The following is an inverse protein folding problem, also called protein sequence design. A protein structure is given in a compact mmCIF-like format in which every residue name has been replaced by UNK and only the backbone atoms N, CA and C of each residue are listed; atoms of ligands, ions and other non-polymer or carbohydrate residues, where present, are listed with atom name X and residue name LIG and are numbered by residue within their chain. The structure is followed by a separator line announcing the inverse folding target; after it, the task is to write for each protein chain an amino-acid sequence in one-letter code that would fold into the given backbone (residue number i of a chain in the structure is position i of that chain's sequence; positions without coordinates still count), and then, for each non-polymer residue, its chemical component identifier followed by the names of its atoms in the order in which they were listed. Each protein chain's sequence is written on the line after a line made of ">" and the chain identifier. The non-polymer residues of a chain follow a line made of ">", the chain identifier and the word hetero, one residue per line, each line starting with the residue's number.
data_IF_031861911347
#
_entry.id   IF_031861911347
#
_cell.length_a   1.000
_cell.length_b   1.000
_cell.length_c   1.000
_cell.angle_alpha   90.00
_cell.angle_beta   90.00
_cell.angle_gamma   90.00
#
_symmetry.space_group_name_H-M   'P 1'
#
loop_
_entity.id
_entity.type
_entity.pdbx_description
1 polymer ?
#
# COMPACT_ATOMS: atom_id res chain seq x y z
N UNK A 1 38.00 31.14 -3.14
CA UNK A 1 38.66 29.94 -3.19
C UNK A 1 37.38 28.93 -3.46
N UNK A 2 37.53 28.78 -4.55
CA UNK A 2 36.83 27.66 -4.69
C UNK A 2 36.40 25.96 -4.59
N UNK A 3 35.30 25.46 -4.85
CA UNK A 3 35.02 24.06 -4.73
C UNK A 3 33.56 23.82 -4.78
N UNK A 4 33.36 23.97 -6.07
CA UNK A 4 32.96 22.78 -6.79
C UNK A 4 31.85 21.73 -6.87
N UNK A 5 30.28 21.88 -7.24
CA UNK A 5 29.59 20.88 -7.39
C UNK A 5 30.12 20.09 -8.09
N UNK A 6 29.47 18.40 -7.87
CA UNK A 6 29.64 17.48 -8.46
C UNK A 6 27.69 16.67 -8.38
N UNK A 7 27.10 17.13 -9.66
CA UNK A 7 25.87 16.65 -9.93
C UNK A 7 26.20 15.26 -9.87
N UNK A 8 25.25 14.32 -9.21
CA UNK A 8 25.04 12.82 -9.64
C UNK A 8 23.76 12.30 -9.90
N UNK A 9 23.87 12.57 -11.67
CA UNK A 9 22.72 11.78 -12.15
C UNK A 9 22.67 10.57 -11.73
N UNK A 10 21.28 9.82 -11.63
CA UNK A 10 20.81 8.76 -11.73
C UNK A 10 20.37 8.27 -12.87
N UNK A 11 20.70 7.66 -13.51
CA UNK A 11 19.73 7.03 -14.40
C UNK A 11 18.65 6.30 -14.02
N UNK A 12 17.84 6.36 -14.92
CA UNK A 12 16.38 5.24 -14.15
C UNK A 12 16.61 4.52 -15.69
N UNK A 13 16.71 3.14 -15.50
CA UNK A 13 16.84 2.11 -16.79
C UNK A 13 15.30 1.75 -16.72
N UNK A 14 14.87 1.63 -17.82
CA UNK A 14 13.31 1.48 -17.93
C UNK A 14 13.44 0.05 -18.63
N UNK A 15 13.06 -1.17 -18.01
CA UNK A 15 13.30 -2.04 -18.53
C UNK A 15 11.88 -2.13 -19.45
N UNK A 16 11.62 -2.72 -21.01
CA UNK A 16 10.89 -3.19 -21.37
C UNK A 16 10.52 -4.85 -21.06
N UNK A 17 9.37 -4.84 -20.75
CA UNK A 17 8.70 -5.94 -20.55
C UNK A 17 7.41 -6.27 -21.87
N UNK A 18 8.17 -6.91 -22.43
CA UNK A 18 7.42 -7.45 -23.83
C UNK A 18 6.42 -8.45 -23.40
N UNK A 19 4.88 -8.48 -23.82
CA UNK A 19 4.32 -9.09 -23.59
C UNK A 19 3.79 -10.19 -25.28
N UNK A 20 4.39 -11.12 -25.58
CA UNK A 20 3.79 -12.03 -26.47
C UNK A 20 1.92 -12.46 -26.45
N UNK A 21 1.73 -12.64 -27.04
CA UNK A 21 0.50 -13.51 -27.00
C UNK A 21 -0.01 -13.72 -28.82
N UNK A 22 0.38 -14.89 -28.57
CA UNK A 22 -0.11 -16.36 -29.65
C UNK A 22 -0.77 -15.80 -30.76
N UNK A 23 -0.29 -16.28 -32.00
CA UNK A 23 -1.52 -16.13 -32.72
C UNK A 23 -2.10 -18.08 -32.94
N UNK A 24 -2.81 -18.38 -33.59
CA UNK A 24 -3.92 -19.01 -33.50
C UNK A 24 -4.07 -19.04 -35.26
N UNK A 25 -3.95 -20.28 -35.79
CA UNK A 25 -4.31 -21.25 -37.07
C UNK A 25 -5.39 -21.23 -37.65
N UNK A 26 -6.04 -21.00 -38.44
CA UNK A 26 -6.96 -22.06 -39.14
C UNK A 26 -6.91 -22.31 -40.54
N UNK A 27 -6.27 -22.73 -40.92
CA UNK A 27 -5.90 -23.52 -42.55
C UNK A 27 -7.61 -23.80 -43.75
N UNK A 28 -7.68 -23.59 -44.86
CA UNK A 28 -8.58 -24.54 -45.08
C UNK A 28 -9.17 -23.92 -46.42
N UNK A 29 -8.94 -24.15 -47.83
CA UNK A 29 -8.90 -25.05 -49.32
C UNK A 29 -10.26 -24.70 -50.04
N UNK A 30 -9.51 -24.33 -50.60
CA UNK A 30 -10.70 -24.04 -51.95
C UNK A 30 -10.39 -23.48 -53.47
N UNK A 31 -9.90 -24.40 -54.57
CA UNK A 31 -9.63 -24.34 -55.70
C UNK A 31 -10.16 -23.76 -56.58
N UNK A 32 -9.77 -23.25 -57.51
CA UNK A 32 -10.41 -23.35 -59.14
C UNK A 32 -11.35 -22.60 -59.37
N UNK A 33 -11.37 -21.32 -60.36
CA UNK A 33 -11.97 -21.34 -61.57
C UNK A 33 -10.98 -20.21 -62.12
N UNK A 34 -10.59 -20.38 -63.40
CA UNK A 34 -10.16 -19.81 -64.75
C UNK A 34 -11.46 -19.50 -65.54
N UNK A 35 -11.24 -17.51 -65.69
CA UNK A 35 -12.19 -16.99 -67.01
C UNK A 35 -11.38 -15.96 -67.13
N UNK A 36 -11.16 -15.45 -68.12
CA UNK A 36 -10.70 -14.46 -68.42
C UNK A 36 -11.88 -13.59 -68.90
N UNK A 37 -11.33 -11.98 -68.31
CA UNK A 37 -12.14 -11.04 -68.96
C UNK A 37 -11.67 -9.90 -68.84
N UNK A 38 -11.12 -9.27 -69.97
CA UNK A 38 -10.30 -8.01 -70.40
C UNK A 38 -10.70 -6.82 -70.32
N UNK A 39 -10.21 -5.79 -69.77
CA UNK A 39 -10.23 -4.59 -69.25
C UNK A 39 -11.06 -3.69 -68.87
N UNK A 40 -10.68 -3.19 -67.65
CA UNK A 40 -10.40 -1.26 -67.84
C UNK A 40 -10.02 -0.90 -66.78
N UNK A 41 -8.86 -0.31 -67.31
CA UNK A 41 -8.17 0.47 -65.77
C UNK A 41 -9.38 1.48 -65.16
N UNK A 42 -8.94 1.23 -63.65
CA UNK A 42 -9.47 2.34 -63.28
C UNK A 42 -7.94 2.60 -62.19
N UNK A 43 -7.14 3.36 -62.36
CA UNK A 43 -6.19 3.95 -61.71
C UNK A 43 -6.76 4.23 -60.52
N UNK A 44 -6.44 3.58 -59.86
CA UNK A 44 -6.81 3.24 -58.01
C UNK A 44 -5.76 4.02 -57.51
N UNK A 45 -5.13 5.39 -57.81
CA UNK A 45 -3.76 6.14 -57.39
C UNK A 45 -4.48 5.57 -55.62
N UNK A 46 -3.87 5.49 -55.00
CA UNK A 46 -3.73 5.51 -53.47
C UNK A 46 -3.12 6.93 -53.18
N UNK A 47 -3.97 8.07 -52.95
CA UNK A 47 -3.34 8.99 -52.98
C UNK A 47 -2.67 9.31 -51.41
N UNK A 48 -1.51 8.88 -51.02
CA UNK A 48 -1.09 8.95 -50.44
C UNK A 48 -1.09 10.60 -49.58
N UNK A 49 -1.28 10.61 -48.03
CA UNK A 49 -1.86 11.87 -47.48
C UNK A 49 -0.49 12.49 -47.51
N UNK A 50 -0.82 14.05 -48.25
CA UNK A 50 0.25 14.72 -48.04
C UNK A 50 0.48 14.60 -46.79
N UNK A 51 2.26 15.25 -46.42
CA UNK A 51 3.08 15.66 -45.28
C UNK A 51 2.00 16.28 -44.24
N UNK A 52 1.74 17.49 -45.37
CA UNK A 52 0.70 18.42 -44.02
C UNK A 52 -0.46 17.86 -43.65
N UNK A 53 -0.85 16.60 -43.87
CA UNK A 53 -2.42 16.33 -43.90
C UNK A 53 -1.73 15.47 -42.48
N UNK A 54 -1.29 14.50 -42.52
CA UNK A 54 -0.42 13.81 -42.01
C UNK A 54 0.09 14.05 -40.54
N UNK A 55 0.91 15.47 -40.52
CA UNK A 55 1.36 16.45 -39.55
C UNK A 55 -0.18 16.85 -38.72
N UNK A 56 -1.30 17.31 -39.65
CA UNK A 56 -2.70 17.55 -38.72
C UNK A 56 -3.10 16.23 -38.11
N UNK A 57 -3.03 14.98 -38.77
CA UNK A 57 -3.91 14.08 -38.10
C UNK A 57 -2.96 13.96 -36.66
N UNK A 58 -1.32 13.89 -36.63
CA UNK A 58 -0.57 13.80 -35.96
C UNK A 58 -1.03 14.91 -34.40
N UNK A 59 -0.89 15.94 -35.00
CA UNK A 59 -1.34 17.49 -34.21
C UNK A 59 -2.65 17.12 -33.06
N UNK A 60 -3.75 16.76 -34.34
CA UNK A 60 -4.89 16.27 -33.72
C UNK A 60 -4.58 15.26 -32.16
N UNK A 61 -4.09 14.17 -32.85
CA UNK A 61 -4.19 12.80 -32.02
C UNK A 61 -2.96 13.19 -30.68
N UNK A 62 -1.95 14.57 -30.75
CA UNK A 62 -1.40 14.84 -29.51
C UNK A 62 -2.26 15.38 -28.72
N UNK A 63 -3.11 16.72 -28.88
CA UNK A 63 -3.82 17.59 -28.81
C UNK A 63 -4.57 16.60 -27.70
N UNK A 64 -5.86 15.57 -28.05
CA UNK A 64 -6.35 15.24 -27.75
C UNK A 64 -5.45 13.72 -26.29
N UNK A 65 -4.55 13.48 -26.70
CA UNK A 65 -3.89 12.63 -26.22
C UNK A 65 -3.60 13.19 -25.15
N UNK A 66 -3.06 14.61 -25.10
CA UNK A 66 -2.46 15.28 -23.75
C UNK A 66 -3.79 16.04 -23.13
N UNK A 67 -4.82 15.81 -23.46
CA UNK A 67 -6.54 16.37 -23.05
C UNK A 67 -6.64 14.88 -22.16
N UNK A 68 -6.18 13.75 -22.34
CA UNK A 68 -7.01 13.06 -21.62
C UNK A 68 -5.78 12.50 -20.78
N UNK A 69 -4.89 12.58 -21.01
CA UNK A 69 -3.57 12.63 -19.98
C UNK A 69 -3.86 13.74 -18.64
N UNK A 70 -3.69 14.94 -18.65
CA UNK A 70 -4.85 15.82 -18.22
C UNK A 70 -6.04 15.21 -17.41
N UNK A 71 -6.87 15.11 -18.04
CA UNK A 71 -7.96 14.42 -16.84
C UNK A 71 -7.28 13.23 -16.66
N UNK A 72 -6.63 12.32 -17.16
CA UNK A 72 -6.20 11.04 -15.98
C UNK A 72 -5.51 11.37 -15.01
N UNK A 73 -4.91 12.12 -14.50
CA UNK A 73 -3.46 13.08 -13.99
C UNK A 73 -4.96 13.79 -13.26
N UNK A 74 -5.70 14.88 -13.57
CA UNK A 74 -6.88 15.34 -12.05
C UNK A 74 -7.50 14.13 -11.49
N UNK A 75 -8.19 13.01 -12.04
CA UNK A 75 -8.78 11.91 -11.86
C UNK A 75 -7.86 11.16 -10.59
N UNK A 76 -6.55 10.43 -10.89
CA UNK A 76 -5.94 10.10 -10.17
C UNK A 76 -5.62 10.63 -9.02
N UNK A 77 -5.07 12.28 -9.34
CA UNK A 77 -5.17 13.06 -8.03
C UNK A 77 -6.19 12.81 -7.12
N UNK A 78 -7.55 12.98 -7.61
CA UNK A 78 -8.63 13.09 -7.09
C UNK A 78 -9.02 11.83 -5.90
N UNK A 79 -9.04 10.61 -6.75
CA UNK A 79 -8.96 9.25 -5.98
C UNK A 79 -7.86 9.00 -4.97
N UNK A 80 -6.40 9.46 -4.98
CA UNK A 80 -5.61 9.27 -4.12
C UNK A 80 -6.40 10.17 -2.94
N UNK A 81 -7.01 11.39 -2.87
CA UNK A 81 -7.06 12.01 -2.15
C UNK A 81 -8.14 11.40 -1.33
N UNK A 82 -9.04 10.63 -2.01
CA UNK A 82 -10.32 10.54 -1.00
C UNK A 82 -10.17 9.06 -0.68
N UNK A 83 -9.11 8.49 -1.26
CA UNK A 83 -8.66 7.05 -0.50
C UNK A 83 -7.51 6.96 0.76
N UNK A 84 -7.28 8.69 0.60
CA UNK A 84 -6.05 9.13 1.48
C UNK A 84 -7.42 9.53 2.75
N UNK A 85 -8.50 10.09 2.61
CA UNK A 85 -9.37 10.64 4.04
C UNK A 85 -10.25 8.99 3.87
N UNK A 86 -10.68 7.88 3.05
CA UNK A 86 -11.52 6.87 3.61
C UNK A 86 -10.62 6.20 4.11
N UNK A 87 -9.40 6.19 3.55
CA UNK A 87 -8.32 4.92 4.10
C UNK A 87 -8.66 4.49 5.72
N UNK A 88 -8.57 5.33 6.57
CA UNK A 88 -9.02 5.12 8.44
C UNK A 88 -10.20 4.98 7.93
N UNK A 89 -11.52 4.68 7.02
CA UNK A 89 -13.01 4.50 7.63
C UNK A 89 -13.27 3.12 7.87
N UNK A 90 -12.61 2.00 7.83
CA UNK A 90 -12.58 0.95 8.30
C UNK A 90 -12.06 0.85 9.43
N UNK A 91 -11.16 1.23 9.86
CA UNK A 91 -10.44 1.31 11.51
C UNK A 91 -11.28 1.95 12.21
N UNK A 92 -11.66 3.23 12.14
CA UNK A 92 -12.28 3.82 12.42
C UNK A 92 -13.78 2.92 13.61
N UNK A 93 -14.49 2.29 11.98
CA UNK A 93 -15.96 1.71 12.25
C UNK A 93 -15.12 0.66 13.38
N UNK A 94 -14.09 -0.26 13.04
CA UNK A 94 -13.65 -1.42 14.00
C UNK A 94 -13.42 -0.53 15.63
N UNK A 95 -13.47 0.04 15.65
CA UNK A 95 -12.49 0.83 16.96
C UNK A 95 -14.43 1.44 17.82
N UNK A 96 -15.24 1.56 17.25
CA UNK A 96 -16.39 2.37 17.60
C UNK A 96 -17.17 1.54 18.72
N UNK A 97 -17.57 0.16 18.40
CA UNK A 97 -17.89 -0.66 19.70
C UNK A 97 -17.00 -1.01 20.46
N UNK A 98 -15.97 -0.70 20.30
CA UNK A 98 -14.76 -0.68 21.13
C UNK A 98 -15.70 0.40 22.40
N UNK A 99 -15.44 1.77 21.84
CA UNK A 99 -15.87 2.54 22.74
C UNK A 99 -17.13 2.90 23.41
N UNK A 100 -18.33 2.00 23.15
CA UNK A 100 -19.59 1.75 22.81
C UNK A 100 -19.40 1.06 24.58
N UNK A 101 -18.30 -0.53 24.66
CA UNK A 101 -18.31 -1.07 25.45
C UNK A 101 -17.35 -0.19 26.69
N UNK A 102 -16.51 0.91 26.75
CA UNK A 102 -16.28 1.39 27.78
C UNK A 102 -17.11 2.15 28.08
N UNK A 103 -17.86 3.03 27.23
CA UNK A 103 -19.08 3.88 27.59
C UNK A 103 -19.74 2.92 28.93
N UNK A 104 -20.45 2.11 28.42
CA UNK A 104 -21.16 0.96 29.12
C UNK A 104 -20.20 0.25 30.57
N UNK A 105 -19.21 0.54 30.54
CA UNK A 105 -17.89 -0.45 31.64
C UNK A 105 -17.95 0.99 32.79
N UNK A 106 -18.21 2.19 32.14
CA UNK A 106 -17.76 3.49 32.97
C UNK A 106 -18.84 3.70 33.47
N UNK A 107 -20.46 3.45 32.85
CA UNK A 107 -21.97 3.82 33.25
C UNK A 107 -21.67 2.56 34.88
N UNK A 108 -21.49 1.39 34.39
CA UNK A 108 -21.81 0.28 35.36
C UNK A 108 -20.37 0.35 36.61
N UNK A 109 -19.62 0.97 36.87
CA UNK A 109 -18.96 1.49 37.48
C UNK A 109 -19.24 2.42 38.98
N UNK A 110 -19.94 3.45 37.73
CA UNK A 110 -20.86 4.58 38.99
C UNK A 110 -21.66 3.85 39.51
N UNK A 111 -22.21 2.59 39.57
CA UNK A 111 -23.76 1.98 39.74
C UNK A 111 -23.08 0.78 40.62
N UNK A 112 -22.39 -0.45 40.31
CA UNK A 112 -22.05 -1.32 41.18
C UNK A 112 -20.60 -1.28 42.27
N UNK A 113 -20.79 -1.82 43.49
CA UNK A 113 -19.48 -1.71 44.09
C UNK A 113 -18.73 -3.06 43.98
N UNK A 114 -19.39 -3.88 43.45
CA UNK A 114 -18.52 -5.02 42.79
C UNK A 114 -17.55 -5.50 42.34
N UNK A 115 -16.03 -5.18 42.86
CA UNK A 115 -14.90 -4.54 41.99
C UNK A 115 -14.64 -5.99 41.17
N UNK A 116 -14.91 -6.92 41.52
CA UNK A 116 -14.80 -8.40 40.70
C UNK A 116 -15.11 -8.63 39.36
N UNK A 117 -16.67 -8.37 39.16
CA UNK A 117 -17.37 -7.94 38.55
C UNK A 117 -16.48 -6.56 37.24
N UNK A 118 -16.11 -5.59 37.89
CA UNK A 118 -15.78 -4.54 37.59
C UNK A 118 -14.92 -5.12 36.73
N UNK A 119 -13.15 -5.62 36.95
CA UNK A 119 -12.22 -6.09 36.58
C UNK A 119 -12.75 -7.12 35.13
N UNK A 120 -13.67 -8.18 35.60
CA UNK A 120 -13.96 -8.94 34.43
C UNK A 120 -14.47 -7.94 33.02
N UNK A 121 -15.26 -6.76 33.35
CA UNK A 121 -15.85 -6.07 32.60
C UNK A 121 -14.86 -5.34 31.82
N UNK A 122 -13.48 -5.25 32.40
CA UNK A 122 -12.17 -4.24 31.73
C UNK A 122 -11.88 -5.48 30.78
N UNK A 123 -11.20 -6.46 31.77
CA UNK A 123 -10.66 -7.53 31.12
C UNK A 123 -11.18 -7.55 29.46
N UNK A 124 -12.61 -7.93 29.01
CA UNK A 124 -13.41 -8.15 28.51
C UNK A 124 -13.50 -7.09 27.24
N UNK A 125 -13.37 -5.99 27.71
CA UNK A 125 -13.49 -4.88 26.39
C UNK A 125 -11.68 -4.80 26.45
N UNK A 126 -10.36 -4.87 26.92
CA UNK A 126 -9.17 -5.61 26.72
C UNK A 126 -8.90 -6.35 25.75
N UNK A 127 -9.82 -7.80 25.62
CA UNK A 127 -9.86 -8.77 25.04
C UNK A 127 -10.50 -8.59 23.36
N UNK A 128 -11.81 -8.02 23.56
CA UNK A 128 -12.32 -6.96 22.61
C UNK A 128 -10.93 -6.18 21.59
N UNK A 129 -10.63 -5.37 21.97
CA UNK A 129 -9.80 -4.49 21.58
C UNK A 129 -8.53 -5.40 20.83
N UNK A 130 -8.09 -6.20 21.66
CA UNK A 130 -7.02 -6.90 20.99
C UNK A 130 -7.52 -7.34 20.19
N UNK A 131 -8.68 -8.38 20.00
CA UNK A 131 -9.06 -8.86 18.63
C UNK A 131 -8.89 -7.98 17.83
N UNK A 132 -10.16 -7.05 17.78
CA UNK A 132 -9.81 -5.73 16.91
C UNK A 132 -8.47 -5.50 16.07
N UNK A 133 -7.23 -5.49 16.79
CA UNK A 133 -6.05 -5.52 16.56
C UNK A 133 -5.29 -6.48 15.44
N UNK A 134 -5.43 -7.45 16.16
CA UNK A 134 -5.28 -9.08 15.72
C UNK A 134 -6.36 -8.96 13.94
N UNK A 135 -7.31 -8.64 13.83
CA UNK A 135 -8.32 -8.92 13.27
C UNK A 135 -7.68 -7.86 11.55
N UNK A 136 -7.31 -6.62 12.20
CA UNK A 136 -6.62 -5.97 11.44
C UNK A 136 -4.86 -5.94 11.07
N UNK A 137 -4.64 -7.42 11.28
CA UNK A 137 -3.37 -7.79 10.89
C UNK A 137 -2.38 -6.88 11.85
N UNK A 138 -2.35 -6.17 12.97
CA UNK A 138 -1.71 -5.66 13.94
C UNK A 138 -1.33 -6.39 15.38
N UNK A 139 0.03 -6.72 15.38
CA UNK A 139 0.43 -8.00 16.22
C UNK A 139 1.56 -6.96 17.46
N UNK A 140 1.44 -7.35 18.87
CA UNK A 140 2.09 -6.67 19.80
C UNK A 140 3.21 -7.36 19.55
N UNK A 141 4.29 -6.48 19.55
CA UNK A 141 6.09 -7.05 19.48
C UNK A 141 6.11 -7.25 20.78
N UNK A 142 6.55 -8.85 20.98
CA UNK A 142 7.03 -9.67 22.11
C UNK A 142 8.47 -9.38 22.45
N UNK A 143 8.90 -8.50 23.34
CA UNK A 143 10.10 -8.26 23.98
C UNK A 143 10.92 -8.59 25.16
N UNK A 144 9.73 -9.04 26.18
CA UNK A 144 10.60 -9.34 27.62
C UNK A 144 11.37 -10.73 27.55
N UNK A 145 12.05 -10.75 28.19
CA UNK A 145 13.25 -12.41 28.32
C UNK A 145 13.61 -12.63 26.91
N UNK A 146 13.54 -11.66 25.46
CA UNK A 146 14.39 -11.37 24.52
C UNK A 146 15.24 -10.70 24.43
N UNK A 147 16.61 -10.95 23.50
CA UNK A 147 17.22 -9.99 23.02
C UNK A 147 16.70 -8.68 22.52
N UNK A 148 17.42 -7.47 22.65
CA UNK A 148 17.61 -6.20 22.21
C UNK A 148 17.41 -5.90 20.81
N UNK A 149 16.35 -5.45 20.50
CA UNK A 149 16.46 -5.32 18.91
C UNK A 149 15.80 -3.96 18.48
N UNK A 150 16.67 -3.12 17.84
CA UNK A 150 16.75 -1.83 17.57
C UNK A 150 15.97 -1.62 16.24
N UNK A 151 15.79 -2.43 15.59
CA UNK A 151 14.60 -2.38 14.52
C UNK A 151 13.20 -2.15 14.99
N UNK A 152 12.91 -3.09 15.99
CA UNK A 152 11.28 -2.95 16.52
C UNK A 152 11.05 -2.47 18.23
N UNK A 153 12.45 -1.76 18.94
CA UNK A 153 12.60 -1.71 20.39
C UNK A 153 12.99 -0.25 20.61
N UNK A 154 12.62 0.16 21.40
CA UNK A 154 13.53 1.54 21.88
C UNK A 154 13.85 1.17 23.28
N UNK A 155 15.02 1.34 23.59
CA UNK A 155 15.80 1.18 25.05
C UNK A 155 15.53 2.52 26.01
N UNK A 156 14.64 2.72 26.59
CA UNK A 156 14.15 3.84 27.30
C UNK A 156 15.49 3.67 28.96
N UNK A 157 15.69 3.08 29.26
CA UNK A 157 16.15 2.53 30.73
C UNK A 157 17.62 1.43 30.54
N UNK A 158 19.02 1.61 30.93
CA UNK A 158 19.42 0.16 31.10
C UNK A 158 19.61 0.08 32.82
N UNK A 159 19.63 -1.25 33.24
CA UNK A 159 19.29 -1.31 34.57
C UNK A 159 20.24 -2.42 35.13
N UNK A 160 20.99 -2.17 35.89
CA UNK A 160 22.14 -3.84 36.44
C UNK A 160 21.15 -4.86 36.62
N UNK A 161 21.00 -5.87 36.11
CA UNK A 161 20.18 -6.90 36.54
C UNK A 161 21.19 -8.33 36.38
N UNK A 162 21.94 -8.28 36.75
CA UNK A 162 22.88 -9.75 36.74
C UNK A 162 23.81 -9.88 34.88
N UNK A 163 24.73 -10.93 34.89
CA UNK A 163 25.54 -11.13 34.06
C UNK A 163 24.82 -11.80 33.00
N UNK A 164 23.79 -12.72 33.50
CA UNK A 164 22.53 -13.74 32.86
C UNK A 164 21.84 -13.06 32.12
N UNK A 165 21.50 -11.29 32.31
CA UNK A 165 20.61 -10.54 31.76
C UNK A 165 21.22 -9.89 31.09
N UNK A 166 22.25 -9.54 30.70
CA UNK A 166 23.16 -8.65 29.48
C UNK A 166 22.21 -8.58 28.08
N UNK A 167 22.38 -7.59 27.98
CA UNK A 167 21.36 -7.50 26.43
C UNK A 167 19.99 -8.00 26.56
N UNK A 168 19.08 -8.46 27.19
CA UNK A 168 18.27 -9.17 27.02
C UNK A 168 17.32 -7.69 27.74
N UNK A 169 15.89 -7.82 27.53
CA UNK A 169 15.14 -6.83 27.65
C UNK A 169 14.36 -7.32 29.00
N UNK A 170 14.40 -6.86 30.01
CA UNK A 170 13.73 -6.69 31.33
C UNK A 170 12.69 -6.75 31.81
N UNK A 171 12.29 -5.51 30.87
CA UNK A 171 10.81 -4.59 31.05
C UNK A 171 10.18 -4.31 30.07
N UNK A 172 9.08 -4.23 29.40
CA UNK A 172 8.14 -3.36 28.42
C UNK A 172 7.49 -2.16 29.03
N UNK A 173 7.96 -1.17 29.30
CA UNK A 173 7.51 0.13 29.65
C UNK A 173 6.07 0.32 28.93
N UNK A 174 6.44 0.00 27.51
CA UNK A 174 5.32 0.49 26.48
C UNK A 174 5.24 -0.80 25.42
N UNK A 175 4.37 -0.96 25.22
CA UNK A 175 3.80 -2.43 24.48
C UNK A 175 4.38 -1.84 23.01
N UNK A 176 5.15 -2.32 22.47
CA UNK A 176 5.27 -2.01 20.55
C UNK A 176 4.30 -2.65 19.65
N UNK A 177 3.96 -2.21 18.29
CA UNK A 177 2.93 -2.64 17.71
C UNK A 177 3.52 -2.55 16.11
N UNK A 178 2.92 -3.45 15.47
CA UNK A 178 3.38 -3.97 13.91
C UNK A 178 2.28 -4.54 13.24
N UNK A 179 2.37 -3.95 11.56
CA UNK A 179 1.62 -4.22 10.76
C UNK A 179 2.36 -4.71 9.32
N UNK A 180 1.72 -6.16 9.55
CA UNK A 180 2.92 -7.27 9.08
C UNK A 180 4.41 -6.82 9.38
N UNK A 181 5.31 -6.19 8.28
CA UNK A 181 6.80 -5.84 8.64
C UNK A 181 7.00 -4.57 9.07
N UNK A 182 5.73 -3.51 8.78
CA UNK A 182 5.53 -2.00 9.21
C UNK A 182 5.62 -1.86 10.94
N UNK A 183 6.67 -1.48 11.68
CA UNK A 183 6.58 -1.36 12.91
C UNK A 183 5.77 0.32 13.06
N UNK A 184 4.46 0.09 13.36
CA UNK A 184 3.70 0.99 13.99
C UNK A 184 3.89 2.14 15.27
N UNK A 185 4.73 1.34 15.81
CA UNK A 185 5.13 2.05 17.28
C UNK A 185 6.32 0.85 17.81
N UNK A 186 7.70 1.69 18.11
CA UNK A 186 8.25 0.69 18.63
C UNK A 186 7.64 0.52 20.03
N UNK A 187 8.12 -0.68 20.42
CA UNK A 187 7.95 -0.97 21.94
C UNK A 187 9.04 -0.57 22.74
N UNK A 188 8.72 0.44 23.98
CA UNK A 188 10.00 0.67 25.04
C UNK A 188 10.11 -0.07 25.97
N UNK A 189 11.75 -0.30 25.87
CA UNK A 189 12.22 -1.41 27.03
C UNK A 189 13.07 -0.67 27.77
N UNK A 190 13.32 -1.74 29.03
CA UNK A 190 14.19 -1.58 30.15
C UNK A 190 15.49 -3.11 29.21
N UNK A 191 16.94 -2.51 29.41
CA UNK A 191 17.58 -3.91 28.44
C UNK A 191 18.75 -3.72 30.07
N UNK A 192 19.32 -4.98 30.10
CA UNK A 192 20.03 -5.68 31.37
C UNK A 192 21.54 -4.79 30.53
N UNK A 193 21.83 -4.27 32.10
CA UNK A 193 23.58 -4.07 31.23
C UNK A 193 24.37 -5.28 32.22
#
# INVERSE_FOLDING_TARGET
>A
MTKQTSDKERDVNLEEGAAKTSANSMEQEGADNMSEDVARGADNVSVEPSLEEQIAVWRDKYLRLQAEFDNFRKRTIKEKMDLVERGCEGAWKAILPILDDMERAVVASHKSDDIEALRQGEELVMKKFESVLQTAGIVAIDCVDKPFNEEEQEAVARFAAGEDKRGLVIDCVQRGYKLGEHVLRYAKVVVGE
#
